data_IF_064577502040
#
_entry.id   IF_064577502040
#
_cell.length_a   1.000
_cell.length_b   1.000
_cell.length_c   1.000
_cell.angle_alpha   90.00
_cell.angle_beta   90.00
_cell.angle_gamma   90.00
#
_symmetry.space_group_name_H-M   'P 1'
#
loop_
_entity.id
_entity.type
_entity.pdbx_description
1 polymer ?
#
# COMPACT_ATOMS: atom_id res chain seq x y z
N UNK A 1 1.30 -11.93 -10.54
CA UNK A 1 0.09 -12.03 -11.03
C UNK A 1 -0.39 -11.11 -12.01
N UNK A 2 -1.15 -11.50 -12.91
CA UNK A 2 -1.80 -10.37 -13.53
C UNK A 2 -2.67 -9.73 -12.92
N UNK A 3 -3.42 -7.93 -13.11
CA UNK A 3 -4.38 -7.29 -12.52
C UNK A 3 -4.23 -6.75 -11.48
N UNK A 4 -3.17 -6.45 -10.82
CA UNK A 4 -3.14 -5.24 -9.82
C UNK A 4 -2.33 -4.08 -10.59
N UNK A 5 -2.05 -3.33 -10.54
CA UNK A 5 -1.54 -2.27 -11.87
C UNK A 5 -0.29 -1.32 -10.91
N UNK A 6 -0.85 -0.83 -9.40
CA UNK A 6 -0.53 0.41 -9.18
C UNK A 6 -0.65 -0.04 -7.06
N UNK A 7 0.57 0.01 -6.75
CA UNK A 7 0.41 0.03 -5.02
C UNK A 7 0.68 1.77 -4.69
N UNK A 8 0.38 2.25 -4.20
CA UNK A 8 0.87 3.92 -3.78
C UNK A 8 0.37 4.02 -2.37
N UNK A 9 0.93 4.58 -1.44
CA UNK A 9 0.97 5.41 -0.20
C UNK A 9 0.48 6.48 0.20
N UNK A 10 -0.41 7.25 0.42
CA UNK A 10 -0.68 8.58 0.63
C UNK A 10 -1.06 8.71 2.03
N UNK A 11 -0.39 10.14 1.93
CA UNK A 11 -0.40 10.78 3.45
C UNK A 11 -1.80 11.41 3.89
N UNK A 12 -1.75 12.44 5.12
CA UNK A 12 -2.98 13.07 5.30
C UNK A 12 -3.26 13.84 4.67
N UNK A 13 -2.75 14.42 4.08
CA UNK A 13 -2.93 15.28 2.97
C UNK A 13 -3.42 15.13 1.56
N UNK A 14 -3.99 14.01 1.33
CA UNK A 14 -3.32 13.34 0.24
C UNK A 14 -2.42 13.30 -1.07
N UNK A 15 -1.41 13.73 -0.46
CA UNK A 15 0.41 13.39 -1.18
C UNK A 15 0.31 11.96 -1.23
N UNK A 16 0.91 11.45 -2.44
CA UNK A 16 2.15 10.16 -2.58
C UNK A 16 3.17 10.23 -1.88
N UNK A 17 3.35 9.99 -1.09
CA UNK A 17 4.46 9.36 -0.58
C UNK A 17 5.46 8.28 -1.19
N UNK A 18 4.94 7.16 -1.84
CA UNK A 18 5.25 6.07 -2.40
C UNK A 18 4.45 5.72 -3.57
N UNK A 19 4.82 5.53 -4.29
CA UNK A 19 4.13 4.52 -5.77
C UNK A 19 5.07 3.43 -5.93
N UNK A 20 4.63 2.29 -6.37
CA UNK A 20 5.39 1.06 -6.93
C UNK A 20 4.34 0.66 -8.33
N UNK A 21 4.17 0.96 -9.49
CA UNK A 21 4.13 0.54 -10.17
C UNK A 21 4.47 -1.40 -10.57
N UNK A 22 3.48 -2.15 -10.75
CA UNK A 22 3.77 -3.74 -10.84
C UNK A 22 3.62 -3.94 -12.77
N UNK A 23 2.26 -3.14 -13.27
CA UNK A 23 2.02 -3.50 -14.73
C UNK A 23 2.38 -2.18 -15.16
N UNK A 24 2.81 -1.67 -16.15
CA UNK A 24 2.38 -0.26 -17.17
C UNK A 24 1.12 -0.29 -17.95
N UNK A 25 0.74 1.25 -16.88
CA UNK A 25 -0.85 1.54 -17.19
C UNK A 25 -0.65 2.94 -18.09
N UNK A 26 -1.10 3.13 -18.68
CA UNK A 26 -0.93 4.11 -19.80
C UNK A 26 -1.27 5.75 -19.10
N UNK A 27 -2.06 5.57 -18.27
CA UNK A 27 -2.59 6.95 -17.44
C UNK A 27 -2.40 7.12 -16.08
N UNK A 28 -1.04 7.76 -16.02
CA UNK A 28 -0.56 8.03 -14.90
C UNK A 28 -1.22 9.64 -14.18
N UNK A 29 -0.80 10.32 -14.80
CA UNK A 29 -1.03 11.46 -13.91
C UNK A 29 -2.37 12.12 -13.54
N UNK A 30 -3.56 11.81 -14.22
CA UNK A 30 -5.12 12.05 -14.22
C UNK A 30 -5.43 10.29 -12.66
N UNK A 31 -4.61 9.73 -12.43
CA UNK A 31 -4.84 9.17 -11.42
C UNK A 31 -4.41 9.78 -10.06
N UNK A 32 -3.01 10.18 -10.21
CA UNK A 32 -2.31 10.97 -8.81
C UNK A 32 -3.15 12.32 -8.16
N UNK A 33 -4.02 12.96 -8.67
CA UNK A 33 -4.79 13.73 -8.39
C UNK A 33 -6.41 13.26 -8.53
N UNK A 34 -6.81 12.45 -8.81
CA UNK A 34 -7.78 11.59 -8.55
C UNK A 34 -8.00 11.21 -6.96
N UNK A 35 -6.79 9.85 -6.80
CA UNK A 35 -6.70 9.54 -5.91
C UNK A 35 -6.14 10.87 -4.54
N UNK A 36 -5.64 11.46 -5.01
CA UNK A 36 -5.40 12.88 -3.80
C UNK A 36 -7.09 13.06 -3.08
N UNK A 37 -7.87 13.56 -4.24
CA UNK A 37 -9.27 14.16 -4.45
C UNK A 37 -9.67 12.56 -3.44
N UNK A 38 -9.73 11.73 -3.79
CA UNK A 38 -10.49 10.87 -3.13
C UNK A 38 -10.47 10.37 -1.56
N UNK A 39 -9.26 10.22 -1.24
CA UNK A 39 -8.29 10.10 -0.32
C UNK A 39 -8.56 10.72 0.69
N UNK A 40 -8.49 12.67 0.36
CA UNK A 40 -9.00 13.91 1.19
C UNK A 40 -10.74 13.42 1.34
N UNK A 41 -11.35 13.16 0.17
CA UNK A 41 -13.02 12.84 0.30
C UNK A 41 -13.11 12.28 1.45
N UNK A 42 -12.14 10.89 1.64
CA UNK A 42 -12.16 9.25 2.24
C UNK A 42 -12.49 9.89 3.70
N UNK A 43 -10.97 10.93 4.07
CA UNK A 43 -11.04 11.41 5.66
C UNK A 43 -11.99 11.96 5.98
N UNK A 44 -13.23 12.60 5.23
CA UNK A 44 -14.63 13.16 5.79
C UNK A 44 -15.98 11.79 6.52
N UNK A 45 -15.60 10.96 5.26
CA UNK A 45 -16.31 9.75 4.84
C UNK A 45 -15.91 9.16 6.88
N UNK A 46 -16.69 8.74 7.63
CA UNK A 46 -16.72 7.98 8.82
C UNK A 46 -16.74 6.70 7.80
N UNK A 47 -15.99 5.92 7.04
CA UNK A 47 -15.77 4.86 6.91
C UNK A 47 -16.34 3.85 7.33
N UNK A 48 -17.11 2.95 8.13
CA UNK A 48 -17.38 1.74 8.09
C UNK A 48 -16.81 1.08 7.30
N UNK A 49 -15.77 0.45 8.29
CA UNK A 49 -14.27 -0.27 8.17
C UNK A 49 -14.79 -1.72 7.27
N UNK A 50 -14.48 -1.51 6.19
CA UNK A 50 -15.33 -2.94 5.28
C UNK A 50 -13.82 -3.58 6.00
N UNK A 51 -14.63 -4.78 5.28
CA UNK A 51 -13.90 -6.35 5.70
C UNK A 51 -12.52 -6.77 5.72
N UNK A 52 -11.94 -7.24 7.15
CA UNK A 52 -10.90 -7.12 7.61
C UNK A 52 -10.39 -5.98 7.78
N UNK A 53 -10.89 -4.84 7.92
CA UNK A 53 -10.47 -3.16 7.78
C UNK A 53 -10.13 -3.16 6.40
N UNK A 54 -10.17 -3.28 5.52
CA UNK A 54 -9.92 -3.02 3.81
C UNK A 54 -11.33 -2.53 3.29
N UNK A 55 -11.50 -1.06 3.16
CA UNK A 55 -12.38 -0.75 2.19
C UNK A 55 -11.67 -0.76 1.16
N UNK A 56 -12.86 -0.95 -0.09
CA UNK A 56 -12.77 -0.46 -1.89
C UNK A 56 -14.17 0.33 -2.11
N UNK A 57 -13.31 0.62 -2.91
CA UNK A 57 -13.93 1.27 -3.99
C UNK A 57 -14.51 0.59 -5.68
N UNK A 58 -15.03 0.78 -6.30
CA UNK A 58 -15.13 0.25 -7.36
C UNK A 58 -15.59 0.85 -8.37
N UNK A 59 -14.47 1.89 -9.85
CA UNK A 59 -14.55 2.74 -10.49
C UNK A 59 -14.42 1.84 -11.82
N UNK A 60 -15.94 1.40 -12.51
CA UNK A 60 -15.83 1.24 -13.73
C UNK A 60 -15.31 -0.03 -14.09
N UNK A 61 -13.85 -0.85 -14.60
CA UNK A 61 -13.69 -1.68 -14.56
C UNK A 61 -12.44 -1.82 -13.22
N UNK A 62 -11.41 -0.98 -12.83
CA UNK A 62 -10.82 -0.97 -12.20
C UNK A 62 -11.38 -0.35 -10.54
N UNK A 63 -11.05 -1.63 -9.32
CA UNK A 63 -10.81 -1.34 -8.53
C UNK A 63 -9.75 -0.77 -7.56
N UNK A 64 -10.47 0.28 -6.54
CA UNK A 64 -9.58 0.52 -5.29
C UNK A 64 -9.53 -0.17 -4.00
N UNK A 65 -8.62 -0.72 -3.34
CA UNK A 65 -8.81 -1.45 -2.08
C UNK A 65 -7.80 -0.97 -1.14
N UNK A 66 -7.91 -0.33 0.06
CA UNK A 66 -7.62 0.80 0.85
C UNK A 66 -7.49 0.35 2.46
N UNK A 67 -6.15 0.59 2.82
CA UNK A 67 -6.34 0.58 4.77
C UNK A 67 -5.59 2.25 5.25
N UNK A 68 -6.27 2.18 6.12
CA UNK A 68 -5.48 2.78 6.94
C UNK A 68 -4.81 2.22 7.85
N UNK A 69 -3.65 2.81 7.98
CA UNK A 69 -2.75 2.68 8.64
C UNK A 69 -2.70 3.26 10.12
N UNK A 70 -2.88 2.66 11.54
CA UNK A 70 -2.70 3.22 12.46
C UNK A 70 -1.74 3.92 13.36
N UNK A 71 -0.58 3.25 12.93
CA UNK A 71 1.04 3.63 13.37
C UNK A 71 1.16 5.25 12.95
N UNK A 72 0.90 5.26 11.48
CA UNK A 72 1.55 6.50 10.55
C UNK A 72 0.59 7.38 10.00
N UNK A 73 -0.52 7.38 10.50
CA UNK A 73 -1.85 8.11 9.77
C UNK A 73 -2.01 7.76 8.30
N UNK A 74 -1.30 7.20 7.60
CA UNK A 74 -1.27 7.17 6.17
C UNK A 74 -2.27 6.24 5.73
N UNK A 75 -2.58 6.17 4.49
CA UNK A 75 -3.67 5.46 3.88
C UNK A 75 -2.96 4.51 2.96
N UNK A 76 -2.74 2.90 2.65
CA UNK A 76 -2.15 2.46 1.96
C UNK A 76 -2.97 1.68 1.09
N UNK A 77 -2.99 1.64 0.12
CA UNK A 77 -4.02 1.73 -1.25
C UNK A 77 -3.15 0.67 -2.50
N UNK A 78 -4.55 -0.02 -2.83
CA UNK A 78 -3.54 -1.17 -3.91
C UNK A 78 -4.82 -0.89 -4.76
N UNK A 79 -4.50 -0.37 -6.29
CA UNK A 79 -5.41 -0.34 -7.73
C UNK A 79 -5.10 -2.00 -8.62
N UNK A 80 -6.35 -2.61 -9.02
CA UNK A 80 -6.66 -3.41 -9.33
C UNK A 80 -7.76 -4.01 -10.24
N UNK A 81 -7.49 -4.82 -11.70
CA UNK A 81 -8.91 -4.97 -12.47
C UNK A 81 -10.13 -5.56 -11.75
N UNK A 82 -10.76 -5.30 -11.60
CA UNK A 82 -12.05 -5.58 -11.49
C UNK A 82 -12.54 -7.18 -11.11
N UNK A 83 -11.87 -8.07 -11.96
CA UNK A 83 -11.77 -9.46 -11.98
C UNK A 83 -10.80 -10.44 -10.92
N UNK A 84 -10.06 -9.70 -10.01
CA UNK A 84 -9.57 -10.20 -8.97
C UNK A 84 -10.15 -10.19 -7.86
N UNK A 85 -9.92 -11.62 -7.34
CA UNK A 85 -10.61 -11.71 -5.64
C UNK A 85 -10.58 -11.13 -4.90
N UNK A 86 -11.30 -10.28 -4.68
CA UNK A 86 -11.25 -9.49 -2.95
C UNK A 86 -10.28 -10.03 -1.60
N UNK A 87 -10.94 -11.06 -1.21
CA UNK A 87 -10.39 -11.94 -0.61
C UNK A 87 -8.31 -11.66 -0.84
N UNK A 88 -8.05 -12.39 -1.94
CA UNK A 88 -6.75 -12.36 -2.43
C UNK A 88 -5.90 -10.70 -2.00
N UNK A 89 -6.85 -10.19 -2.60
CA UNK A 89 -6.82 -8.59 -2.33
C UNK A 89 -6.35 -7.57 -0.99
N UNK A 90 -7.08 -7.99 -0.32
CA UNK A 90 -7.01 -8.24 1.05
C UNK A 90 -6.19 -8.16 1.51
N UNK A 91 -5.58 -9.71 1.69
CA UNK A 91 -3.88 -10.33 2.16
C UNK A 91 -2.96 -9.73 1.70
N UNK A 92 -2.80 -9.15 0.25
CA UNK A 92 -2.32 -8.78 -0.53
C UNK A 92 -1.45 -7.36 0.42
N UNK A 93 -2.97 -6.57 0.78
CA UNK A 93 -2.60 -5.40 0.85
C UNK A 93 -2.10 -5.30 2.59
N UNK A 94 -2.88 -5.85 3.41
CA UNK A 94 -2.35 -6.17 4.62
C UNK A 94 -0.89 -6.51 4.65
N UNK A 95 -0.05 -7.89 4.09
CA UNK A 95 1.55 -7.82 3.98
C UNK A 95 1.90 -6.89 3.37
N UNK A 96 1.39 -5.84 1.94
CA UNK A 96 1.74 -4.52 2.55
C UNK A 96 2.35 -3.77 3.71
N UNK A 97 0.98 -3.71 4.60
CA UNK A 97 1.17 -2.45 5.38
C UNK A 97 1.91 -3.25 6.56
N UNK A 98 1.86 -4.68 6.64
CA UNK A 98 3.13 -5.28 7.54
C UNK A 98 4.48 -4.65 6.79
N UNK A 99 5.16 -4.82 5.70
CA UNK A 99 6.29 -4.44 5.05
C UNK A 99 6.17 -3.05 5.37
N UNK A 100 4.94 -2.00 5.32
CA UNK A 100 5.55 -0.80 5.24
C UNK A 100 5.63 -0.44 7.20
N UNK A 101 5.15 -0.79 8.01
CA UNK A 101 5.13 -0.51 9.59
C UNK A 101 6.74 -1.14 9.89
N UNK A 102 7.30 -2.46 9.03
CA UNK A 102 8.21 -2.58 9.59
C UNK A 102 9.33 -2.11 8.59
N UNK A 103 8.84 -1.02 7.66
CA UNK A 103 9.89 0.18 6.99
C UNK A 103 10.01 1.28 8.04
N UNK A 104 8.83 1.65 8.75
CA UNK A 104 8.72 2.73 9.06
C UNK A 104 9.43 2.89 10.69
N UNK A 105 9.08 2.28 11.38
CA UNK A 105 9.35 1.84 12.33
C UNK A 105 11.12 1.93 12.38
N UNK A 106 11.40 1.53 11.47
CA UNK A 106 13.00 1.27 11.24
C UNK A 106 13.95 2.86 10.20
N UNK A 107 12.73 3.71 9.91
CA UNK A 107 12.84 4.92 9.58
C UNK A 107 12.96 5.97 10.65
N UNK A 108 12.47 5.64 11.66
CA UNK A 108 12.26 6.25 12.92
C UNK A 108 13.68 6.38 13.61
N UNK A 109 14.22 5.52 13.53
CA UNK A 109 15.59 4.87 14.11
C UNK A 109 17.22 5.41 13.75
N UNK A 110 16.98 5.35 11.99
CA UNK A 110 18.12 5.00 11.00
C UNK A 110 18.61 6.88 10.39
N UNK A 111 19.91 6.70 10.40
CA UNK A 111 20.01 7.85 10.09
C UNK A 111 19.53 8.31 8.20
N UNK A 112 19.68 9.45 7.83
CA UNK A 112 19.10 9.69 6.34
C UNK A 112 19.64 9.10 5.13
N UNK A 113 21.03 8.33 5.32
CA UNK A 113 21.81 7.69 4.94
C UNK A 113 21.42 5.92 4.37
N UNK A 114 20.33 5.86 5.54
CA UNK A 114 19.63 4.04 5.18
C UNK A 114 18.87 4.47 4.36
N UNK A 115 18.03 5.27 4.27
CA UNK A 115 16.45 5.75 4.07
C UNK A 115 16.19 5.16 2.36
N UNK A 116 17.28 5.65 1.96
CA UNK A 116 17.57 5.41 0.60
C UNK A 116 17.68 4.11 0.00
N UNK A 117 18.41 2.95 1.20
CA UNK A 117 18.21 1.72 1.19
C UNK A 117 17.15 0.92 1.50
N UNK A 118 16.01 1.56 2.26
CA UNK A 118 14.89 1.01 3.07
C UNK A 118 13.80 1.79 1.95
N UNK A 119 14.25 2.42 1.33
CA UNK A 119 13.28 2.52 -0.13
C UNK A 119 13.16 1.92 -1.21
N UNK A 120 14.09 1.66 -1.37
CA UNK A 120 14.74 0.19 -2.73
C UNK A 120 14.27 -1.02 -1.82
N UNK A 121 14.65 -1.35 -0.79
CA UNK A 121 14.43 -2.70 -0.33
C UNK A 121 12.85 -2.71 -0.13
N UNK A 122 12.10 -1.81 0.00
CA UNK A 122 10.71 -1.73 0.36
C UNK A 122 10.21 -1.82 -1.36
N UNK A 123 10.48 -1.19 -2.22
CA UNK A 123 9.99 -1.38 -3.49
C UNK A 123 9.90 -3.07 -3.92
N UNK A 124 10.98 -3.60 -3.96
CA UNK A 124 11.18 -4.95 -3.76
C UNK A 124 10.62 -5.82 -3.03
N UNK A 125 10.36 -6.27 -2.15
CA UNK A 125 9.17 -6.16 -1.58
C UNK A 125 7.69 -6.25 -2.26
N UNK A 126 7.58 -4.84 -1.82
CA UNK A 126 5.93 -4.74 -2.81
C UNK A 126 6.08 -5.77 -4.27
N UNK A 127 6.98 -5.60 -5.00
CA UNK A 127 6.79 -6.23 -6.20
C UNK A 127 6.91 -7.72 -5.78
N UNK A 128 7.33 -7.87 -5.01
CA UNK A 128 7.68 -9.64 -4.93
C UNK A 128 6.58 -9.71 -4.39
N UNK A 129 5.91 -9.50 -3.23
CA UNK A 129 4.57 -9.58 -2.15
C UNK A 129 3.30 -9.63 -3.47
N UNK A 130 3.27 -8.73 -4.51
CA UNK A 130 2.47 -8.73 -5.38
C UNK A 130 2.36 -9.89 -6.39
N UNK A 131 3.86 -9.93 -6.55
CA UNK A 131 4.26 -11.69 -7.84
C UNK A 131 3.62 -12.45 -7.27
N UNK A 132 3.69 -13.00 -6.14
CA UNK A 132 3.38 -14.50 -5.36
C UNK A 132 1.90 -14.33 -4.70
N UNK A 133 1.38 -13.32 -4.52
CA UNK A 133 0.20 -13.07 -3.84
C UNK A 133 -0.19 -13.13 -2.80
N UNK A 134 1.66 -12.90 -1.73
CA UNK A 134 1.64 -13.22 -0.50
C UNK A 134 3.01 -12.93 -0.29
N UNK A 135 3.34 -12.60 1.47
CA UNK A 135 4.31 -12.31 1.83
C UNK A 135 5.38 -12.97 1.65
N UNK A 136 6.48 -13.38 1.10
CA UNK A 136 7.74 -14.37 0.67
C UNK A 136 8.19 -15.02 2.02
N UNK A 137 8.09 -14.47 3.79
CA UNK A 137 8.45 -14.74 4.63
C UNK A 137 6.89 -14.71 5.55
N UNK A 138 6.70 -15.80 6.37
CA UNK A 138 5.45 -15.73 6.97
C UNK A 138 6.23 -15.16 8.28
N UNK A 139 4.82 -14.32 8.88
CA UNK A 139 5.17 -13.22 9.63
C UNK A 139 6.09 -13.36 11.32
N UNK A 140 7.49 -13.04 10.57
CA UNK A 140 8.52 -12.96 11.87
C UNK A 140 8.35 -11.47 12.82
N UNK A 141 8.20 -12.00 13.95
CA UNK A 141 8.30 -10.65 14.98
C UNK A 141 8.63 -9.34 14.58
N UNK A 142 7.82 -8.41 14.76
CA UNK A 142 7.83 -7.26 14.72
C UNK A 142 9.33 -6.77 15.59
N UNK A 143 9.77 -7.33 16.91
CA UNK A 143 10.18 -6.89 17.72
C UNK A 143 11.75 -7.21 17.53
N UNK A 144 11.79 -8.12 16.71
CA UNK A 144 13.33 -8.62 16.10
C UNK A 144 13.94 -7.13 15.02
N UNK A 145 13.55 -6.45 14.64
CA UNK A 145 13.95 -5.18 14.07
C UNK A 145 14.85 -4.29 14.46
N UNK A 146 15.54 -4.47 15.17
CA UNK A 146 16.19 -3.15 15.68
C UNK A 146 17.70 -3.54 15.80
N UNK A 147 18.01 -4.16 14.56
CA UNK A 147 19.96 -3.92 14.05
C UNK A 147 19.76 -2.79 13.21
N UNK A 148 20.78 -2.14 13.30
CA UNK A 148 20.69 -0.85 12.28
C UNK A 148 22.55 -1.10 11.89
#
# INVERSE_FOLDING_TARGET
>A
MKGIYCVFIVNERGTSIFSCEIHQNEQKDLMYSFLSNLFSTLKNFNLKTGEEGVNMLKLKEVCYYFIKDSFSDKIIALECGSNIKSDQVYRILKDIRIEYDKKYIKELYCSKMINSKLNNDFYNKIKLIVKLGKCPEGYKDLTKLVEC
#
